data_IF_289703989965
#
_entry.id   IF_289703989965
#
_cell.length_a   1.000
_cell.length_b   1.000
_cell.length_c   1.000
_cell.angle_alpha   90.00
_cell.angle_beta   90.00
_cell.angle_gamma   90.00
#
_symmetry.space_group_name_H-M   'P 1'
#
loop_
_entity.id
_entity.type
_entity.pdbx_description
1 polymer ?
#
# COMPACT_ATOMS: atom_id res chain seq x y z
N UNK A 1 -15.59 9.28 5.36
CA UNK A 1 -14.43 8.30 6.71
C UNK A 1 -14.21 6.79 6.14
N UNK A 2 -15.62 6.44 5.72
CA UNK A 2 -16.27 4.84 5.63
C UNK A 2 -15.56 4.09 4.28
N UNK A 3 -15.86 4.71 3.47
CA UNK A 3 -15.78 4.03 2.42
C UNK A 3 -14.03 3.94 2.14
N UNK A 4 -13.33 4.54 2.27
CA UNK A 4 -11.90 4.02 2.24
C UNK A 4 -10.90 3.41 3.58
N UNK A 5 -11.63 3.64 5.10
CA UNK A 5 -11.31 2.33 5.83
C UNK A 5 -11.13 0.66 5.28
N UNK A 6 -12.53 0.69 4.90
CA UNK A 6 -13.50 -0.70 4.38
C UNK A 6 -12.92 -0.82 3.03
N UNK A 7 -12.24 -0.14 2.65
CA UNK A 7 -11.08 -1.09 1.51
C UNK A 7 -9.57 -1.08 1.88
N UNK A 8 -9.34 -0.59 2.76
CA UNK A 8 -8.49 -1.14 3.60
C UNK A 8 -8.32 -2.52 4.56
N UNK A 9 -9.38 -2.43 5.06
CA UNK A 9 -9.35 -3.64 5.62
C UNK A 9 -9.91 -4.75 4.99
N UNK A 10 -10.74 -4.42 3.31
CA UNK A 10 -10.63 -5.21 2.43
C UNK A 10 -9.30 -5.72 1.79
N UNK A 11 -8.42 -5.04 1.73
CA UNK A 11 -6.69 -5.34 1.60
C UNK A 11 -6.23 -6.06 2.57
N UNK A 12 -6.38 -5.89 4.01
CA UNK A 12 -6.00 -6.34 5.08
C UNK A 12 -6.76 -8.17 5.22
N UNK A 13 -7.74 -8.39 4.95
CA UNK A 13 -8.55 -9.31 4.58
C UNK A 13 -8.32 -10.29 3.51
N UNK A 14 -7.90 -9.99 2.03
CA UNK A 14 -7.05 -10.27 1.30
C UNK A 14 -5.69 -10.91 1.86
N UNK A 15 -5.06 -10.28 2.33
CA UNK A 15 -3.66 -10.38 3.09
C UNK A 15 -3.79 -11.70 3.93
N UNK A 16 -5.33 -12.45 4.67
CA UNK A 16 -4.73 -13.44 5.11
C UNK A 16 -5.71 -14.48 4.57
N UNK A 17 -6.58 -14.54 3.41
CA UNK A 17 -6.75 -15.16 2.71
C UNK A 17 -5.92 -15.88 1.30
N UNK A 18 -5.37 -15.02 0.80
CA UNK A 18 -4.67 -15.32 -1.03
C UNK A 18 -3.59 -16.57 -0.35
N UNK A 19 -3.13 -15.98 1.50
CA UNK A 19 -1.87 -16.96 1.47
C UNK A 19 -2.35 -18.00 1.41
N UNK A 20 -3.82 -18.68 1.60
CA UNK A 20 -3.88 -20.12 1.75
C UNK A 20 -4.86 -20.74 0.68
N UNK A 21 -5.36 -20.08 -0.51
CA UNK A 21 -6.17 -20.52 -1.39
C UNK A 21 -6.03 -20.93 -2.33
N UNK A 22 -6.14 -22.36 -2.59
CA UNK A 22 -5.16 -22.68 -4.38
C UNK A 22 -6.63 -21.81 -5.34
N UNK A 23 -7.49 -21.41 -5.27
CA UNK A 23 -8.57 -21.32 -5.88
C UNK A 23 -8.62 -20.09 -7.04
N UNK A 24 -8.50 -20.61 -7.94
CA UNK A 24 -8.52 -19.29 -8.78
C UNK A 24 -9.65 -18.01 -9.06
N UNK A 25 -10.66 -18.68 -9.01
CA UNK A 25 -11.90 -17.73 -8.95
C UNK A 25 -11.47 -16.33 -7.73
N UNK A 26 -11.28 -17.12 -6.25
CA UNK A 26 -10.95 -16.17 -5.57
C UNK A 26 -9.80 -15.20 -6.05
N UNK A 27 -8.61 -15.48 -6.66
CA UNK A 27 -7.65 -14.91 -6.98
C UNK A 27 -7.81 -13.90 -7.95
N UNK A 28 -8.99 -14.15 -9.22
CA UNK A 28 -9.45 -12.81 -10.16
C UNK A 28 -10.49 -11.69 -8.96
N UNK A 29 -11.14 -12.27 -8.18
CA UNK A 29 -11.95 -11.23 -7.49
C UNK A 29 -10.96 -10.28 -6.84
N UNK A 30 -9.82 -10.90 -6.16
CA UNK A 30 -9.15 -10.13 -5.22
C UNK A 30 -8.34 -9.01 -6.41
N UNK A 31 -7.82 -9.46 -7.53
CA UNK A 31 -7.14 -8.86 -8.52
C UNK A 31 -7.85 -7.69 -8.88
N UNK A 32 -9.57 -7.44 -9.13
CA UNK A 32 -10.51 -6.63 -9.80
C UNK A 32 -11.05 -5.76 -8.47
N UNK A 33 -10.75 -6.15 -7.36
CA UNK A 33 -10.82 -5.51 -6.03
C UNK A 33 -9.62 -4.17 -5.86
N UNK A 34 -8.61 -4.85 -6.10
CA UNK A 34 -7.24 -4.04 -5.96
C UNK A 34 -7.18 -3.52 -7.19
N UNK A 35 -7.15 -3.62 -8.46
CA UNK A 35 -7.38 -2.45 -9.69
C UNK A 35 -8.19 -1.59 -9.15
N UNK A 36 -9.87 -1.90 -8.87
CA UNK A 36 -10.91 -0.75 -8.16
C UNK A 36 -10.69 -0.04 -7.55
N UNK A 37 -10.03 -0.67 -6.34
CA UNK A 37 -9.35 0.23 -5.28
C UNK A 37 -8.20 1.18 -5.72
N UNK A 38 -7.31 1.01 -6.39
CA UNK A 38 -6.15 1.60 -7.08
C UNK A 38 -6.73 2.87 -7.48
N UNK A 39 -7.29 2.65 -8.35
CA UNK A 39 -7.70 4.02 -9.16
C UNK A 39 -8.91 5.19 -8.13
N UNK A 40 -9.43 4.68 -7.34
CA UNK A 40 -10.42 5.28 -6.24
C UNK A 40 -9.13 5.86 -5.57
N UNK A 41 -8.28 5.20 -4.78
CA UNK A 41 -7.32 5.59 -4.10
C UNK A 41 -6.34 6.79 -4.60
N UNK A 42 -6.12 6.63 -5.72
CA UNK A 42 -5.75 7.84 -6.77
C UNK A 42 -5.99 9.01 -6.89
N UNK A 43 -7.78 8.75 -7.06
CA UNK A 43 -8.36 10.14 -7.39
C UNK A 43 -8.54 10.67 -5.94
N UNK A 44 -8.42 10.34 -4.65
CA UNK A 44 -8.49 10.11 -3.31
C UNK A 44 -7.55 10.65 -2.73
N UNK A 45 -6.67 10.66 -3.36
CA UNK A 45 -4.84 10.54 -2.36
C UNK A 45 -4.42 11.37 -1.30
N UNK A 46 -5.28 12.88 -1.55
CA UNK A 46 -4.94 13.56 -0.40
C UNK A 46 -6.01 13.64 0.56
N UNK A 47 -6.85 13.07 0.47
CA UNK A 47 -7.73 12.87 2.11
C UNK A 47 -7.33 11.64 2.82
N UNK A 48 -6.22 10.78 2.26
CA UNK A 48 -6.07 9.63 3.01
C UNK A 48 -5.25 10.25 3.93
N UNK A 49 -5.46 9.64 5.03
CA UNK A 49 -4.67 9.51 6.73
C UNK A 49 -3.65 8.49 6.49
N UNK A 50 -2.50 9.05 7.29
CA UNK A 50 -0.97 8.29 7.33
C UNK A 50 -1.39 6.48 7.20
N UNK A 51 -2.53 6.42 8.02
CA UNK A 51 -2.62 4.97 8.63
C UNK A 51 -3.43 4.52 7.75
N UNK A 52 -4.38 4.47 6.59
CA UNK A 52 -4.57 4.53 5.09
C UNK A 52 -3.58 3.99 4.57
N UNK A 53 -2.67 5.31 4.20
CA UNK A 53 -1.88 5.21 3.33
C UNK A 53 -0.79 3.97 3.67
N UNK A 54 -0.25 3.95 4.67
CA UNK A 54 0.78 2.39 5.46
C UNK A 54 -0.33 1.43 4.90
N UNK A 55 -1.48 1.08 5.01
CA UNK A 55 -2.24 -0.22 4.92
C UNK A 55 -2.50 -0.62 3.45
N UNK A 56 -2.76 0.26 2.59
CA UNK A 56 -2.38 0.57 1.25
C UNK A 56 -1.21 -0.19 0.76
N UNK A 57 0.03 0.75 1.08
CA UNK A 57 1.44 0.17 0.52
C UNK A 57 1.44 -0.99 0.71
N UNK A 58 1.07 -1.60 2.50
CA UNK A 58 1.62 -3.43 2.59
C UNK A 58 0.56 -3.87 1.54
N UNK A 59 -0.37 -4.23 1.92
CA UNK A 59 -1.11 -4.83 0.90
C UNK A 59 -0.75 -4.87 -0.15
N UNK A 60 -0.63 -3.97 -1.03
CA UNK A 60 -0.04 -4.21 -2.32
C UNK A 60 1.26 -4.65 -2.46
N UNK A 61 2.40 -4.35 -1.81
CA UNK A 61 3.64 -5.00 -1.48
C UNK A 61 3.26 -6.26 -1.84
N UNK A 62 2.75 -6.88 -0.94
CA UNK A 62 2.30 -8.24 -0.34
C UNK A 62 1.12 -9.25 -1.16
N UNK A 63 0.60 -8.50 -2.34
CA UNK A 63 -0.10 -8.85 -3.14
C UNK A 63 1.10 -9.54 -4.86
N UNK A 64 1.55 -8.77 -4.99
CA UNK A 64 2.70 -9.03 -5.43
C UNK A 64 3.65 -10.37 -5.06
N UNK A 65 3.65 -10.49 -3.58
CA UNK A 65 4.50 -11.97 -3.26
C UNK A 65 3.23 -12.81 -3.24
N UNK A 66 1.90 -12.41 -3.30
CA UNK A 66 0.81 -14.18 -3.46
C UNK A 66 1.08 -14.29 -4.94
N UNK A 67 1.92 -13.43 -5.93
CA UNK A 67 1.52 -13.88 -7.14
C UNK A 67 0.22 -13.37 -7.99
N UNK A 68 -0.52 -12.63 -7.16
CA UNK A 68 -1.79 -11.62 -8.02
C UNK A 68 -1.08 -10.53 -9.02
N UNK A 69 -1.52 -10.60 -10.22
CA UNK A 69 -1.17 -10.21 -11.83
C UNK A 69 -1.80 -8.41 -11.45
N UNK A 70 -1.43 -7.82 -10.22
CA UNK A 70 -1.56 -6.82 -10.14
C UNK A 70 -0.37 -5.52 -9.92
N UNK A 71 -0.50 -5.28 -10.68
CA UNK A 71 0.70 -4.02 -11.23
C UNK A 71 0.47 -2.97 -9.70
N UNK A 72 1.56 -3.18 -8.80
CA UNK A 72 1.71 -2.27 -7.47
C UNK A 72 2.32 -1.33 -7.84
N UNK A 73 3.04 -0.74 -9.49
CA UNK A 73 3.72 0.59 -9.19
C UNK A 73 2.81 1.62 -9.44
N UNK A 74 1.77 1.71 -10.42
CA UNK A 74 1.20 2.92 -10.38
C UNK A 74 0.78 3.61 -9.32
N UNK A 75 0.15 2.73 -8.62
CA UNK A 75 -0.39 3.10 -6.93
C UNK A 75 0.35 3.33 -6.02
N UNK A 76 1.92 2.40 -5.48
CA UNK A 76 2.51 3.14 -5.07
C UNK A 76 3.25 4.62 -5.36
N UNK A 77 3.95 4.74 -6.73
CA UNK A 77 4.12 5.89 -7.24
C UNK A 77 3.72 7.12 -7.01
N UNK A 78 2.40 6.92 -7.13
CA UNK A 78 1.21 7.44 -6.85
C UNK A 78 1.43 8.00 -5.21
N UNK A 79 1.31 7.39 -4.79
CA UNK A 79 1.22 7.61 -3.15
C UNK A 79 2.11 8.13 -2.88
N UNK A 80 3.64 8.31 -3.23
CA UNK A 80 4.64 8.74 -2.82
C UNK A 80 4.76 10.32 -2.05
N UNK A 81 3.85 11.15 -3.52
CA UNK A 81 3.88 12.52 -2.94
C UNK A 81 3.04 12.85 -1.58
N UNK A 82 1.83 12.05 -1.51
CA UNK A 82 0.89 12.13 -0.47
C UNK A 82 1.79 11.82 1.05
N UNK A 83 2.38 11.06 0.97
CA UNK A 83 2.88 10.53 1.98
C UNK A 83 3.88 11.40 2.57
N UNK A 84 5.09 11.50 1.70
CA UNK A 84 6.17 13.27 1.78
C UNK A 84 5.32 14.03 2.48
N UNK A 85 4.23 14.62 2.01
CA UNK A 85 3.68 16.08 2.58
C UNK A 85 2.91 15.40 4.16
N UNK A 86 2.89 14.22 4.68
CA UNK A 86 2.25 13.79 5.70
C UNK A 86 3.37 13.09 6.68
N UNK A 87 4.41 13.13 6.18
CA UNK A 87 5.95 12.69 7.03
C UNK A 87 5.57 12.42 8.29
N UNK A 88 5.81 13.90 8.59
CA UNK A 88 5.46 14.30 10.61
C UNK A 88 4.35 13.37 10.84
N UNK A 89 3.43 12.92 10.72
CA UNK A 89 2.46 12.54 10.99
C UNK A 89 2.33 11.01 10.88
N UNK A 90 3.00 10.67 9.99
CA UNK A 90 3.58 8.79 10.39
C UNK A 90 4.50 8.32 11.60
N UNK A 91 3.89 7.34 12.39
CA UNK A 91 4.63 6.41 13.29
C UNK A 91 6.34 6.26 12.49
N UNK A 92 6.97 5.99 13.91
CA UNK A 92 8.50 4.83 13.09
C UNK A 92 8.10 3.46 12.40
N UNK A 93 6.99 2.98 13.29
CA UNK A 93 6.51 1.70 12.58
C UNK A 93 5.73 1.52 10.90
N UNK A 94 5.25 2.90 11.41
CA UNK A 94 4.43 3.20 9.54
C UNK A 94 5.09 3.26 8.74
N UNK A 95 6.40 4.33 8.92
CA UNK A 95 7.94 4.19 8.14
C UNK A 95 8.17 3.22 7.55
N UNK A 96 9.09 2.62 8.79
CA UNK A 96 9.28 1.05 8.54
C UNK A 96 8.31 0.33 7.63
N UNK A 97 7.28 0.14 7.48
CA UNK A 97 6.77 -0.63 6.92
C UNK A 97 6.08 -0.54 5.57
N UNK A 98 6.26 0.98 5.36
CA UNK A 98 6.68 1.91 4.27
C UNK A 98 8.06 1.59 3.63
N UNK A 99 8.69 1.66 4.19
CA UNK A 99 10.10 1.43 3.67
C UNK A 99 10.26 -0.23 2.82
N UNK A 100 9.95 -0.74 4.08
CA UNK A 100 9.79 -2.14 3.51
C UNK A 100 9.03 -2.71 1.98
N UNK A 101 7.70 -1.95 1.89
CA UNK A 101 7.36 -2.37 1.10
C UNK A 101 7.22 -1.62 -0.26
N UNK A 102 7.86 -0.58 -0.31
CA UNK A 102 8.94 -0.05 -1.96
C UNK A 102 9.92 -0.73 -2.03
N UNK A 103 10.89 -1.49 -0.74
CA UNK A 103 12.18 -2.11 -1.01
C UNK A 103 11.65 -3.35 -1.47
N UNK A 104 10.90 -3.81 -1.43
CA UNK A 104 9.79 -5.14 -1.69
C UNK A 104 9.29 -5.32 -3.08
N UNK A 105 8.79 -4.41 -3.71
CA UNK A 105 8.50 -4.30 -4.99
C UNK A 105 9.23 -3.55 -5.90
N UNK A 106 10.14 -3.52 -5.62
CA UNK A 106 11.31 -2.73 -6.11
C UNK A 106 11.40 -1.45 -6.61
N UNK A 107 10.68 -0.62 -6.06
CA UNK A 107 10.47 0.94 -6.25
C UNK A 107 11.01 1.37 -4.67
N UNK A 108 12.15 1.03 -4.11
CA UNK A 108 12.91 1.46 -3.38
C UNK A 108 14.43 2.30 -3.72
N UNK A 109 13.77 3.41 -4.08
CA UNK A 109 14.93 4.66 -4.79
C UNK A 109 15.93 4.97 -3.79
N UNK A 110 17.38 5.23 -3.37
CA UNK A 110 18.34 6.24 -2.54
C UNK A 110 17.49 7.06 -1.88
N UNK A 111 17.29 7.86 -2.46
CA UNK A 111 16.68 9.23 -2.30
C UNK A 111 14.92 8.76 -1.45
N UNK A 112 14.45 8.61 -1.90
CA UNK A 112 13.07 8.15 -1.32
C UNK A 112 13.76 7.35 0.02
N UNK A 113 14.53 6.25 -0.12
CA UNK A 113 14.55 5.62 1.39
C UNK A 113 15.41 6.42 2.37
N UNK A 114 16.27 7.30 1.71
CA UNK A 114 16.62 8.27 3.01
C UNK A 114 15.85 9.35 3.25
N UNK A 115 14.62 10.15 2.90
CA UNK A 115 13.50 11.10 3.06
C UNK A 115 12.96 10.18 4.24
N UNK A 116 12.79 9.14 4.04
CA UNK A 116 11.46 8.23 4.78
C UNK A 116 12.89 8.27 6.49
N UNK A 117 13.69 7.59 6.08
CA UNK A 117 14.70 7.36 7.29
C UNK A 117 15.14 8.67 7.61
N UNK A 118 15.32 10.18 7.34
CA UNK A 118 15.63 11.37 7.95
C UNK A 118 14.04 12.02 8.84
N UNK A 119 12.77 11.35 8.07
CA UNK A 119 11.59 11.47 8.71
C UNK A 119 11.83 10.65 10.26
N UNK A 120 12.14 9.55 10.06
CA UNK A 120 11.88 8.52 11.24
C UNK A 120 12.98 8.87 12.40
N UNK A 121 13.98 9.89 12.04
CA UNK A 121 14.85 10.65 13.17
C UNK A 121 14.59 11.56 14.04
N UNK A 122 14.16 12.01 15.06
CA UNK A 122 13.65 12.87 16.00
C UNK A 122 14.72 14.35 15.74
#
# INVERSE_FOLDING_TARGET
>A
VTTLSLLASACAYVDGTVANTQSTALRTTSERVLHAVAKEVLARRSELSPRDLFTLVRAYARSEMSGLSVAPEPLLLGLRSPISQKLALFSAQELVGVVWAYARTGLASIPWVQLLADAALP
#
